data_IF_842643353383
#
_entry.id   IF_842643353383
#
_cell.length_a   1.000
_cell.length_b   1.000
_cell.length_c   1.000
_cell.angle_alpha   90.00
_cell.angle_beta   90.00
_cell.angle_gamma   90.00
#
_symmetry.space_group_name_H-M   'P 1'
#
loop_
_entity.id
_entity.type
_entity.pdbx_description
1 polymer ?
#
# COMPACT_ATOMS: atom_id res chain seq x y z
N UNK A 1 -14.10 -10.11 -8.99
CA UNK A 1 -14.78 -9.47 -10.19
C UNK A 1 -14.22 -8.98 -11.24
N UNK A 2 -14.50 -9.70 -12.43
CA UNK A 2 -14.26 -9.12 -13.97
C UNK A 2 -15.28 -8.79 -14.52
N UNK A 3 -15.40 -7.30 -14.75
CA UNK A 3 -16.12 -6.64 -16.26
C UNK A 3 -15.66 -6.18 -17.36
N UNK A 4 -16.23 -6.64 -18.14
CA UNK A 4 -16.22 -6.57 -19.92
C UNK A 4 -17.00 -5.50 -20.23
N UNK A 5 -16.59 -4.07 -20.73
CA UNK A 5 -17.06 -3.37 -21.06
C UNK A 5 -16.62 -2.49 -22.50
N UNK A 6 -17.30 -2.51 -23.49
CA UNK A 6 -16.99 -1.28 -24.46
C UNK A 6 -15.01 -1.76 -24.88
N UNK A 7 -14.52 -2.89 -25.01
CA UNK A 7 -13.20 -3.25 -25.40
C UNK A 7 -12.28 -3.26 -24.08
N UNK A 8 -12.76 -2.64 -22.91
CA UNK A 8 -12.06 -2.55 -21.97
C UNK A 8 -12.46 -3.45 -20.40
N UNK A 9 -11.30 -4.11 -19.96
CA UNK A 9 -11.71 -5.21 -18.82
C UNK A 9 -11.11 -4.00 -17.58
N UNK A 10 -12.75 -4.33 -17.03
CA UNK A 10 -12.44 -3.76 -15.70
C UNK A 10 -12.34 -4.46 -14.59
N UNK A 11 -11.51 -5.04 -13.22
CA UNK A 11 -11.05 -5.92 -12.66
C UNK A 11 -10.99 -5.36 -11.22
N UNK A 12 -12.10 -6.28 -10.23
CA UNK A 12 -11.41 -6.44 -8.78
C UNK A 12 -10.45 -7.19 -8.39
N UNK A 13 -9.33 -6.55 -7.63
CA UNK A 13 -8.64 -7.22 -7.00
C UNK A 13 -8.86 -6.79 -5.79
N UNK A 14 -8.89 -8.34 -5.03
CA UNK A 14 -9.21 -8.36 -3.30
C UNK A 14 -7.96 -9.39 -2.44
N UNK A 15 -7.41 -8.77 -2.06
CA UNK A 15 -6.30 -9.36 -1.08
C UNK A 15 -6.48 -9.19 0.25
N UNK A 16 -6.88 -10.48 0.66
CA UNK A 16 -6.84 -10.94 2.16
C UNK A 16 -5.19 -11.29 3.07
N UNK A 17 -5.26 -10.58 4.35
CA UNK A 17 -3.65 -10.92 4.45
C UNK A 17 -4.01 -11.09 6.16
N UNK A 18 -3.43 -11.32 6.72
CA UNK A 18 -3.24 -11.47 8.44
C UNK A 18 -1.83 -11.08 8.86
N UNK A 19 -1.69 -10.01 9.63
CA UNK A 19 -0.60 -9.31 10.77
C UNK A 19 -0.73 -10.35 11.95
N UNK A 20 0.46 -10.99 11.88
CA UNK A 20 1.01 -11.74 13.42
C UNK A 20 1.50 -10.77 14.19
N UNK A 21 1.13 -10.23 15.29
CA UNK A 21 2.49 -9.67 15.56
C UNK A 21 3.63 -10.36 17.01
N UNK A 22 4.68 -9.99 17.01
CA UNK A 22 5.36 -10.61 17.63
C UNK A 22 5.73 -9.97 18.95
N UNK A 23 6.34 -11.19 19.76
CA UNK A 23 6.52 -10.57 21.45
C UNK A 23 6.65 -9.27 22.09
N UNK A 24 7.58 -8.45 20.94
CA UNK A 24 8.32 -7.26 21.05
C UNK A 24 6.90 -5.91 20.72
N UNK A 25 5.87 -6.67 19.85
CA UNK A 25 4.87 -5.53 19.54
C UNK A 25 3.85 -4.80 20.23
N UNK A 26 3.53 -3.60 19.95
CA UNK A 26 2.85 -2.50 21.06
C UNK A 26 1.89 -2.19 19.98
N UNK A 27 0.57 -2.53 20.44
CA UNK A 27 -0.72 -1.99 19.74
C UNK A 27 -0.35 -0.55 19.22
N UNK A 28 -0.95 -0.27 18.01
CA UNK A 28 -0.99 0.50 17.33
C UNK A 28 -1.62 0.60 15.50
N UNK A 29 -1.16 1.69 14.66
CA UNK A 29 -1.50 1.50 12.93
C UNK A 29 -0.32 1.05 12.52
N UNK A 30 -0.64 0.04 11.59
CA UNK A 30 0.26 -0.43 10.83
C UNK A 30 0.07 0.26 9.47
N UNK A 31 1.38 0.75 8.77
CA UNK A 31 0.60 1.24 7.10
C UNK A 31 1.22 -0.03 6.11
N UNK A 32 0.55 -0.65 5.62
CA UNK A 32 1.14 -1.58 4.83
C UNK A 32 0.96 -0.74 3.40
N UNK A 33 2.48 -0.63 2.53
CA UNK A 33 2.29 -0.25 1.34
C UNK A 33 1.74 -1.90 0.25
N UNK A 34 0.73 -1.57 -0.49
CA UNK A 34 0.34 -2.68 -1.05
C UNK A 34 0.41 -2.54 -2.82
N UNK A 35 1.21 -3.17 -3.17
CA UNK A 35 1.08 -2.79 -4.65
C UNK A 35 0.50 -3.81 -5.63
N UNK A 36 -0.38 -3.14 -6.51
CA UNK A 36 -1.27 -3.84 -7.40
C UNK A 36 -0.60 -3.36 -8.81
N UNK A 37 -0.04 -4.67 -10.01
CA UNK A 37 0.42 -4.82 -10.77
C UNK A 37 -0.69 -5.63 -11.74
N UNK A 38 -0.79 -5.29 -13.21
CA UNK A 38 -1.20 -5.85 -14.02
C UNK A 38 -0.41 -5.97 -15.12
N UNK A 39 0.15 -7.18 -15.44
CA UNK A 39 1.01 -7.34 -16.96
C UNK A 39 0.37 -7.83 -17.48
N UNK A 40 1.27 -7.59 -19.11
CA UNK A 40 0.73 -8.75 -20.32
C UNK A 40 2.04 -8.98 -20.51
N UNK A 41 2.71 -10.48 -20.50
CA UNK A 41 3.96 -10.87 -21.14
C UNK A 41 4.77 -9.77 -20.00
N UNK A 42 5.61 -8.66 -20.50
CA UNK A 42 6.59 -8.02 -20.14
C UNK A 42 5.91 -6.72 -20.22
N UNK A 43 4.66 -6.23 -20.92
CA UNK A 43 4.37 -4.85 -20.50
C UNK A 43 3.36 -4.56 -19.19
N UNK A 44 3.74 -3.72 -18.20
CA UNK A 44 2.68 -3.34 -17.59
C UNK A 44 1.84 -2.07 -17.96
N UNK A 45 1.03 -2.86 -17.67
CA UNK A 45 -0.66 -2.15 -18.25
C UNK A 45 -1.04 -1.27 -16.94
N UNK A 46 -1.26 -1.62 -15.49
CA UNK A 46 -1.09 -1.10 -14.24
C UNK A 46 0.09 -1.29 -13.42
N UNK A 47 0.00 -0.28 -12.95
CA UNK A 47 0.75 -0.39 -11.32
C UNK A 47 0.37 0.78 -10.16
N UNK A 48 -0.39 0.22 -9.20
CA UNK A 48 -0.55 1.05 -8.12
C UNK A 48 -0.24 0.65 -7.18
N UNK A 49 0.22 1.58 -5.81
CA UNK A 49 0.39 1.11 -4.89
C UNK A 49 -0.59 1.98 -3.82
N UNK A 50 -1.04 1.45 -2.80
CA UNK A 50 -2.19 1.78 -1.77
C UNK A 50 -1.34 1.73 -0.60
N UNK A 51 -1.16 2.69 -0.20
CA UNK A 51 -1.33 2.75 1.68
C UNK A 51 -1.96 2.46 2.61
N UNK A 52 -2.05 1.09 2.99
CA UNK A 52 -3.35 0.45 3.22
C UNK A 52 -2.74 0.10 5.27
N UNK A 53 -4.01 0.84 5.50
CA UNK A 53 -3.56 1.16 7.16
C UNK A 53 -4.33 -0.03 8.00
N UNK A 54 -3.64 -1.06 9.31
CA UNK A 54 -4.35 -1.61 9.71
C UNK A 54 -3.94 -1.30 10.94
N UNK A 55 -5.24 -1.32 11.69
CA UNK A 55 -5.35 -1.32 13.19
C UNK A 55 -5.08 -2.53 14.17
N UNK A 56 -4.26 -2.40 14.81
CA UNK A 56 -3.81 -3.92 15.59
C UNK A 56 -4.11 -3.09 17.05
N UNK A 57 -4.89 -3.70 17.69
CA UNK A 57 -5.08 -3.48 19.16
C UNK A 57 -4.75 -4.30 20.16
N UNK A 58 -4.80 -6.00 19.55
CA UNK A 58 -4.19 -6.97 20.79
C UNK A 58 -3.08 -7.08 19.82
N UNK A 59 -1.65 -7.37 20.73
CA UNK A 59 -0.30 -7.78 20.72
C UNK A 59 -0.58 -9.31 20.71
N UNK A 60 -1.89 -10.11 21.66
CA UNK A 60 -1.53 -11.36 21.61
C UNK A 60 -2.58 -12.06 20.23
N UNK A 61 -3.07 -11.28 19.70
CA UNK A 61 -4.16 -12.05 18.44
C UNK A 61 -3.63 -11.77 16.95
N UNK A 62 -3.62 -12.39 15.97
CA UNK A 62 -3.25 -12.03 14.85
C UNK A 62 -4.81 -11.47 13.80
N UNK A 63 -4.51 -10.42 13.03
CA UNK A 63 -5.66 -9.17 12.77
C UNK A 63 -5.81 -9.58 11.38
N UNK A 64 -7.05 -10.30 10.77
CA UNK A 64 -6.76 -10.29 9.47
C UNK A 64 -7.78 -9.20 8.86
N UNK A 65 -6.87 -8.53 7.42
CA UNK A 65 -7.43 -7.78 6.75
C UNK A 65 -8.07 -8.06 5.28
N UNK A 66 -8.98 -7.27 4.76
CA UNK A 66 -8.87 -7.20 3.03
C UNK A 66 -8.88 -6.06 2.69
N UNK A 67 -8.02 -6.03 1.92
CA UNK A 67 -7.78 -5.13 0.90
C UNK A 67 -8.44 -5.04 -0.73
N UNK A 68 -8.69 -4.59 -1.00
CA UNK A 68 -9.69 -4.38 -2.10
C UNK A 68 -9.54 -3.09 -3.46
N UNK A 69 -8.72 -3.41 -4.07
CA UNK A 69 -8.73 -2.51 -5.45
C UNK A 69 -9.76 -2.71 -6.73
N UNK A 70 -10.39 -1.55 -7.29
CA UNK A 70 -11.45 -1.52 -7.91
C UNK A 70 -11.20 -0.77 -9.13
N UNK A 71 -9.69 -0.13 -8.98
CA UNK A 71 -9.61 0.62 -10.28
C UNK A 71 -8.97 0.23 -11.30
N UNK A 72 -8.75 -0.74 -11.47
CA UNK A 72 -7.86 -1.87 -12.21
C UNK A 72 -8.60 -2.13 -13.82
N UNK A 73 -8.35 -0.88 -14.80
CA UNK A 73 -9.01 -1.04 -15.86
C UNK A 73 -7.89 -0.93 -17.11
N UNK A 74 -8.01 -1.91 -17.87
CA UNK A 74 -6.75 -2.80 -18.68
C UNK A 74 -7.53 -2.63 -19.76
N UNK A 75 -6.89 -2.65 -21.02
CA UNK A 75 -7.79 -3.02 -22.44
C UNK A 75 -8.07 -4.81 -22.70
N UNK A 76 -9.14 -4.56 -23.18
CA UNK A 76 -9.56 -6.15 -23.12
C UNK A 76 -8.71 -6.64 -23.56
N UNK A 77 -8.09 -8.01 -23.74
CA UNK A 77 -6.78 -8.70 -24.10
C UNK A 77 -7.50 -9.65 -24.89
N UNK A 78 -7.08 -10.09 -26.47
CA UNK A 78 -7.44 -10.90 -27.18
C UNK A 78 -7.18 -12.44 -26.74
N UNK A 79 -5.81 -12.90 -25.64
CA UNK A 79 -6.08 -14.05 -25.26
C UNK A 79 -5.76 -14.08 -23.75
N UNK A 80 -6.00 -15.24 -22.68
CA UNK A 80 -6.25 -14.91 -21.42
C UNK A 80 -4.65 -14.84 -20.87
N UNK A 81 -4.03 -13.52 -20.98
CA UNK A 81 -2.58 -14.01 -20.24
C UNK A 81 -2.18 -12.97 -19.64
N UNK A 82 -3.03 -12.12 -18.69
CA UNK A 82 -3.05 -11.22 -18.02
C UNK A 82 -2.58 -11.56 -16.80
N UNK A 83 -1.23 -11.29 -16.31
CA UNK A 83 -1.16 -11.63 -14.60
C UNK A 83 -1.19 -10.10 -13.57
N UNK A 84 -1.85 -10.39 -13.02
CA UNK A 84 -2.16 -10.09 -11.73
C UNK A 84 -1.27 -10.23 -10.61
N UNK A 85 -0.46 -8.81 -9.84
CA UNK A 85 0.30 -8.66 -9.31
C UNK A 85 -0.21 -8.12 -7.91
N UNK A 86 0.16 -9.03 -6.91
CA UNK A 86 -0.25 -8.22 -5.37
C UNK A 86 0.72 -8.33 -4.44
N UNK A 87 1.71 -7.30 -4.08
CA UNK A 87 2.08 -7.52 -3.14
C UNK A 87 3.00 -6.48 -2.34
N UNK A 88 3.56 -6.84 -1.01
CA UNK A 88 4.20 -5.48 -0.77
C UNK A 88 5.37 -4.44 -0.83
N UNK A 89 5.49 -3.49 -1.22
CA UNK A 89 6.34 -2.96 -1.89
C UNK A 89 7.39 -1.82 -0.76
N UNK A 90 8.54 -2.51 -1.19
CA UNK A 90 9.76 -1.16 0.02
C UNK A 90 9.78 -0.43 0.16
N UNK A 91 9.28 0.40 -1.07
CA UNK A 91 9.44 2.04 -1.38
C UNK A 91 8.37 2.58 -0.43
N UNK A 92 8.57 2.58 0.87
CA UNK A 92 8.05 3.72 2.12
C UNK A 92 9.34 4.80 1.51
N UNK A 93 8.29 6.01 1.18
CA UNK A 93 8.76 7.42 1.70
C UNK A 93 9.69 6.83 3.22
N UNK A 94 11.14 7.54 2.76
CA UNK A 94 11.57 7.52 3.84
C UNK A 94 11.23 8.50 4.61
N UNK A 95 10.69 8.60 6.15
CA UNK A 95 10.31 9.78 7.25
C UNK A 95 11.01 10.46 6.83
N UNK A 96 10.92 12.04 6.18
CA UNK A 96 11.88 13.20 6.21
C UNK A 96 12.65 13.05 7.92
N UNK A 97 13.82 12.94 7.91
CA UNK A 97 14.44 12.72 8.72
C UNK A 97 14.23 14.32 9.48
N UNK A 98 13.69 14.10 10.96
CA UNK A 98 13.66 15.40 11.60
C UNK A 98 14.85 16.32 11.66
N UNK A 99 15.17 17.71 10.63
CA UNK A 99 16.35 18.11 10.94
C UNK A 99 16.06 19.72 11.17
N UNK A 100 15.75 20.02 12.63
CA UNK A 100 16.44 20.95 13.23
C UNK A 100 15.67 21.96 13.55
N UNK A 101 14.72 22.36 14.19
CA UNK A 101 14.69 23.74 15.14
C UNK A 101 14.92 23.44 16.49
N UNK A 102 16.56 23.10 16.59
CA UNK A 102 17.33 23.67 17.88
C UNK A 102 17.41 25.08 17.90
N UNK A 103 16.27 26.11 18.09
CA UNK A 103 16.51 27.59 17.90
C UNK A 103 17.06 28.08 19.53
N UNK A 104 18.65 27.98 19.68
CA UNK A 104 19.31 28.41 20.94
C UNK A 104 18.49 29.93 21.58
N UNK A 105 18.76 29.54 22.94
CA UNK A 105 18.59 30.96 23.57
C UNK A 105 19.42 31.83 23.33
N UNK A 106 19.35 33.14 22.90
CA UNK A 106 19.97 34.08 23.27
C UNK A 106 19.74 35.30 23.24
N UNK A 107 19.59 36.15 24.67
CA UNK A 107 19.54 37.61 24.36
C UNK A 107 20.39 38.36 23.86
N UNK A 108 20.52 39.31 23.31
CA UNK A 108 21.12 40.43 24.07
C UNK A 108 20.16 42.20 24.22
N UNK A 109 19.91 43.04 25.29
CA UNK A 109 20.62 44.08 25.51
C UNK A 109 20.74 45.31 25.04
N UNK A 110 19.67 46.20 25.66
CA UNK A 110 19.56 47.77 25.70
C UNK A 110 20.12 48.67 24.92
N UNK A 111 19.36 49.56 24.08
CA UNK A 111 19.81 51.02 23.95
C UNK A 111 18.71 51.90 24.05
#
# INVERSE_FOLDING_TARGET
>A
DCMRANGQLSMKIAVAGKVVPGPMFAPGTITMPIRVAVMHGTDVLYSQIHQYQVQVSDPSAATQFVFTDQNVLVPEPTAKDYQAFAGYDENTPKAATDKGKRKKKAAPATN
#
